data_IF_749001639394
#
_entry.id   IF_749001639394
#
_cell.length_a   1.000
_cell.length_b   1.000
_cell.length_c   1.000
_cell.angle_alpha   90.00
_cell.angle_beta   90.00
_cell.angle_gamma   90.00
#
_symmetry.space_group_name_H-M   'P 1'
#
loop_
_entity.id
_entity.type
_entity.pdbx_description
1 polymer ?
#
# COMPACT_ATOMS: atom_id res chain seq x y z
N UNK A 1 -6.89 -7.15 -1.75
CA UNK A 1 -8.07 -7.64 -1.21
C UNK A 1 -7.82 -7.74 0.48
N UNK A 2 -7.20 -7.97 0.79
CA UNK A 2 -7.06 -8.24 1.94
C UNK A 2 -7.53 -6.74 3.16
N UNK A 3 -6.97 -5.70 2.34
CA UNK A 3 -7.28 -4.13 2.96
C UNK A 3 -8.52 -4.31 2.54
N UNK A 4 -9.48 -4.40 1.57
CA UNK A 4 -10.99 -3.84 1.47
C UNK A 4 -11.68 -4.98 2.32
N UNK A 5 -11.01 -5.98 2.83
CA UNK A 5 -11.80 -6.78 3.09
C UNK A 5 -11.35 -6.50 5.07
N UNK A 6 -10.42 -6.04 5.20
CA UNK A 6 -10.48 -4.93 6.69
C UNK A 6 -11.63 -4.05 7.07
N UNK A 7 -11.43 -3.16 5.78
CA UNK A 7 -12.68 -2.01 5.94
C UNK A 7 -13.80 -2.91 6.26
N UNK A 8 -14.49 -3.76 5.26
CA UNK A 8 -15.61 -4.38 5.25
C UNK A 8 -15.95 -4.79 6.69
N UNK A 9 -15.27 -5.98 7.46
CA UNK A 9 -15.19 -6.79 8.45
C UNK A 9 -15.26 -5.76 9.46
N UNK A 10 -14.01 -4.61 9.73
CA UNK A 10 -14.18 -3.88 10.88
C UNK A 10 -15.39 -2.52 10.82
N UNK A 11 -16.39 -2.24 9.38
CA UNK A 11 -17.34 -1.44 9.75
C UNK A 11 -18.46 -2.58 10.01
N UNK A 12 -17.94 -3.71 10.60
CA UNK A 12 -19.49 -4.52 11.14
C UNK A 12 -19.32 -4.81 12.54
N UNK A 13 -18.09 -4.20 12.50
CA UNK A 13 -17.68 -4.19 14.47
C UNK A 13 -17.18 -5.41 14.60
N UNK A 14 -16.31 -6.28 13.57
CA UNK A 14 -15.46 -7.14 14.06
C UNK A 14 -14.09 -7.08 14.32
N UNK A 15 -13.48 -7.65 15.21
CA UNK A 15 -12.11 -7.41 16.03
C UNK A 15 -11.32 -8.13 15.44
N UNK A 16 -11.28 -8.27 14.00
CA UNK A 16 -10.01 -9.25 13.48
C UNK A 16 -8.97 -8.59 12.76
N UNK A 17 -8.43 -7.56 13.42
CA UNK A 17 -7.00 -6.28 13.06
C UNK A 17 -5.98 -7.37 12.90
N UNK A 18 -5.51 -8.26 14.24
CA UNK A 18 -4.44 -8.57 14.24
C UNK A 18 -4.29 -9.99 13.21
N UNK A 19 -5.45 -10.64 13.10
CA UNK A 19 -5.48 -11.46 12.18
C UNK A 19 -5.11 -11.01 10.91
N UNK A 20 -5.95 -9.89 10.76
CA UNK A 20 -5.59 -9.59 8.85
C UNK A 20 -4.02 -8.91 8.93
N UNK A 21 -3.84 -8.01 10.38
CA UNK A 21 -2.37 -7.29 10.01
C UNK A 21 -1.05 -8.66 10.27
N UNK A 22 -0.90 -9.39 10.60
CA UNK A 22 -0.02 -10.98 10.77
C UNK A 22 -0.18 -11.12 9.31
N UNK A 23 -1.36 -11.20 8.34
CA UNK A 23 -1.44 -11.92 7.17
C UNK A 23 -0.55 -11.09 6.37
N UNK A 24 -1.00 -9.56 6.45
CA UNK A 24 -0.60 -9.15 5.45
C UNK A 24 0.69 -8.69 5.18
N UNK A 25 1.07 -8.99 6.67
CA UNK A 25 2.96 -8.19 7.09
C UNK A 25 3.33 -9.73 6.78
N UNK A 26 3.02 -10.98 6.70
CA UNK A 26 3.22 -12.34 6.31
C UNK A 26 3.69 -12.12 4.64
N UNK A 27 2.59 -12.09 3.97
CA UNK A 27 3.03 -11.58 2.71
C UNK A 27 3.39 -10.63 2.15
N UNK A 28 3.86 -9.00 2.54
CA UNK A 28 4.65 -8.43 2.23
C UNK A 28 6.02 -8.87 2.97
N UNK A 29 6.54 -9.38 3.64
CA UNK A 29 7.84 -10.17 3.65
C UNK A 29 8.23 -11.18 2.61
N UNK A 30 7.12 -11.70 2.17
CA UNK A 30 7.43 -12.77 1.02
C UNK A 30 7.37 -11.85 -0.41
N UNK A 31 6.95 -11.19 -0.80
CA UNK A 31 6.81 -10.24 -1.54
C UNK A 31 8.77 -9.59 -1.47
N UNK A 32 8.55 -8.52 -0.09
CA UNK A 32 9.84 -8.09 -0.19
C UNK A 32 11.00 -9.00 -0.67
N UNK A 33 11.08 -10.32 -0.26
CA UNK A 33 11.78 -11.07 -0.30
C UNK A 33 12.41 -11.57 -1.74
N UNK A 34 10.81 -11.97 -2.90
CA UNK A 34 11.18 -11.62 -4.01
C UNK A 34 11.25 -10.70 -4.78
N UNK A 35 10.97 -9.61 -4.53
CA UNK A 35 11.55 -8.27 -5.46
C UNK A 35 12.66 -8.33 -4.93
N UNK A 36 13.60 -8.86 -3.70
CA UNK A 36 15.09 -8.25 -3.90
C UNK A 36 15.93 -9.60 -4.60
N UNK A 37 15.10 -10.51 -4.83
CA UNK A 37 15.83 -11.67 -5.70
C UNK A 37 15.75 -11.11 -7.23
N UNK A 38 15.18 -10.62 -7.25
CA UNK A 38 14.69 -9.76 -8.89
C UNK A 38 16.02 -8.70 -8.89
N UNK A 39 15.57 -7.98 -7.96
CA UNK A 39 16.59 -6.61 -8.32
C UNK A 39 17.59 -6.36 -7.78
N UNK A 40 17.93 -7.45 -6.95
CA UNK A 40 18.98 -7.29 -5.26
C UNK A 40 18.99 -5.81 -5.12
N UNK A 41 18.07 -4.99 -4.73
CA UNK A 41 18.12 -3.49 -4.29
C UNK A 41 17.06 -3.54 -2.99
N UNK A 42 17.82 -3.71 -1.75
CA UNK A 42 17.12 -3.41 -0.74
C UNK A 42 16.04 -2.68 -0.40
N UNK A 43 16.28 -2.08 -0.86
CA UNK A 43 15.46 -0.39 -0.72
C UNK A 43 14.54 -0.48 -1.74
N UNK A 44 14.59 -1.10 -2.23
CA UNK A 44 13.09 -1.42 -3.14
C UNK A 44 12.79 -3.15 -2.46
N UNK A 45 13.22 -3.64 -1.60
CA UNK A 45 12.73 -4.74 -1.35
C UNK A 45 11.88 -4.68 0.38
N UNK A 46 12.03 -3.79 1.16
CA UNK A 46 12.07 -2.93 2.06
C UNK A 46 10.34 -2.46 1.83
N UNK A 47 10.28 -1.81 0.88
CA UNK A 47 9.32 -1.01 0.47
C UNK A 47 7.46 -1.46 0.39
N UNK A 48 7.18 -2.75 -0.21
CA UNK A 48 5.75 -3.66 -0.05
C UNK A 48 5.34 -3.83 1.32
N UNK A 49 6.69 -3.88 2.81
CA UNK A 49 6.52 -3.83 3.75
C UNK A 49 6.49 -2.74 4.74
N UNK A 50 6.54 -1.59 4.04
CA UNK A 50 6.50 0.04 4.60
C UNK A 50 5.17 0.57 4.15
N UNK A 51 4.81 0.08 2.62
CA UNK A 51 3.66 0.25 2.21
C UNK A 51 2.49 -0.48 2.64
N UNK A 52 2.59 -2.12 3.40
CA UNK A 52 1.83 -2.74 3.72
C UNK A 52 1.22 -2.22 5.81
N UNK A 53 2.29 -2.26 5.79
CA UNK A 53 1.83 -1.45 7.63
C UNK A 53 1.15 -0.18 7.42
N UNK A 54 1.40 1.40 6.13
CA UNK A 54 0.31 2.07 6.20
C UNK A 54 -0.74 2.02 5.78
N UNK A 55 -0.65 1.46 4.45
CA UNK A 55 -2.15 1.27 3.85
C UNK A 55 -3.11 0.25 4.86
N UNK A 56 -2.96 -0.60 5.58
CA UNK A 56 -3.43 -1.26 6.75
C UNK A 56 -4.04 -0.73 7.56
N UNK A 57 -3.19 0.86 7.91
CA UNK A 57 -3.73 2.15 9.19
C UNK A 57 -4.96 2.31 8.70
N UNK A 58 -4.81 2.76 7.32
CA UNK A 58 -5.42 4.00 6.36
C UNK A 58 -6.92 3.28 6.28
N UNK A 59 -6.99 1.33 6.17
CA UNK A 59 -8.02 0.76 5.48
C UNK A 59 -8.99 0.56 6.97
N UNK A 60 -8.42 0.68 8.29
CA UNK A 60 -8.65 0.42 9.35
C UNK A 60 -9.53 1.33 9.68
N UNK A 61 -9.24 2.65 9.54
CA UNK A 61 -9.39 4.14 9.62
C UNK A 61 -10.83 4.12 9.22
N UNK A 62 -11.10 3.86 8.07
CA UNK A 62 -11.60 3.77 6.82
C UNK A 62 -13.42 2.83 7.32
N UNK A 63 -12.38 1.90 8.17
CA UNK A 63 -13.63 0.85 8.70
C UNK A 63 -14.60 1.22 9.76
N UNK A 64 -13.15 1.93 10.55
CA UNK A 64 -14.09 2.77 11.94
C UNK A 64 -14.41 4.02 11.66
N UNK A 65 -14.96 4.58 9.91
CA UNK A 65 -15.18 5.81 9.48
C UNK A 65 -14.53 7.21 10.35
N UNK A 66 -13.13 7.33 10.53
CA UNK A 66 -12.64 8.20 10.84
C UNK A 66 -11.89 8.63 9.88
N UNK A 67 -12.48 9.40 9.06
CA UNK A 67 -11.89 10.30 7.65
C UNK A 67 -11.02 11.03 7.98
N UNK A 68 -11.80 11.70 9.25
CA UNK A 68 -10.36 12.96 9.38
C UNK A 68 -9.16 12.39 9.84
N UNK A 69 -8.97 11.31 10.52
CA UNK A 69 -7.52 11.09 10.86
C UNK A 69 -7.25 9.85 9.57
N UNK A 70 -8.35 9.25 8.53
CA UNK A 70 -7.42 8.78 7.55
C UNK A 70 -6.76 10.16 6.41
N UNK A 71 -7.56 11.38 6.46
CA UNK A 71 -6.86 12.59 5.87
C UNK A 71 -5.85 12.97 6.37
N UNK A 72 -5.63 12.73 7.74
CA UNK A 72 -4.27 13.96 8.39
C UNK A 72 -3.49 13.07 8.14
N UNK A 73 -3.83 11.41 8.30
CA UNK A 73 -2.36 10.73 8.30
C UNK A 73 -1.73 10.35 6.67
N UNK A 74 -2.77 10.28 5.51
CA UNK A 74 -2.28 10.82 4.37
C UNK A 74 -1.41 11.87 4.00
N UNK A 75 -2.06 13.03 4.26
CA UNK A 75 -1.33 14.51 4.45
C UNK A 75 -0.05 13.83 5.07
N UNK A 76 0.13 13.57 6.37
CA UNK A 76 1.83 13.47 6.85
C UNK A 76 2.30 12.72 6.68
N UNK A 77 1.98 11.18 5.73
CA UNK A 77 3.21 10.86 5.16
C UNK A 77 3.37 10.90 3.64
N UNK A 78 2.62 12.29 3.48
CA UNK A 78 3.09 12.62 2.21
C UNK A 78 4.15 13.60 2.31
N UNK A 79 4.11 14.63 3.39
CA UNK A 79 5.12 15.51 3.58
C UNK A 79 6.29 14.45 4.02
N UNK A 80 5.87 13.70 4.90
CA UNK A 80 7.48 12.88 5.75
C UNK A 80 8.14 11.88 4.20
N UNK A 81 7.34 11.52 3.39
CA UNK A 81 7.65 11.14 1.86
C UNK A 81 8.91 12.07 1.07
N UNK A 82 8.23 13.12 0.92
CA UNK A 82 9.15 14.28 0.45
C UNK A 82 10.19 14.63 1.19
N UNK A 83 10.27 14.69 2.58
CA UNK A 83 11.65 14.95 3.31
C UNK A 83 12.54 14.29 3.68
N UNK A 84 11.71 12.78 3.68
CA UNK A 84 12.87 11.79 3.65
C UNK A 84 13.71 11.19 2.69
N UNK A 85 12.89 11.73 1.31
CA UNK A 85 13.29 11.26 -0.34
C UNK A 85 14.33 12.09 -0.55
N UNK A 86 14.32 13.66 -0.18
CA UNK A 86 15.30 14.33 -0.84
C UNK A 86 16.33 14.16 0.59
N UNK A 87 16.15 14.07 1.87
CA UNK A 87 17.07 13.66 2.68
C UNK A 87 18.04 12.45 2.56
N UNK A 88 17.10 11.96 2.35
CA UNK A 88 18.56 10.15 1.64
C UNK A 88 18.78 10.49 0.26
N UNK A 89 17.80 11.10 -0.52
CA UNK A 89 18.50 11.43 -1.79
C UNK A 89 20.45 11.84 -1.88
N UNK A 90 20.77 12.66 -1.25
CA UNK A 90 21.87 13.41 -0.98
C UNK A 90 23.00 12.10 -0.71
N UNK A 91 22.64 11.27 0.07
CA UNK A 91 23.70 10.63 0.53
C UNK A 91 23.48 9.46 -0.38
N UNK A 92 22.34 8.66 -1.17
CA UNK A 92 22.07 7.31 -1.54
C UNK A 92 21.63 7.87 -3.10
N UNK A 93 21.66 8.81 -3.15
CA UNK A 93 21.46 8.70 -5.08
C UNK A 93 20.03 8.86 -4.93
N UNK A 94 19.74 7.77 -6.18
CA UNK A 94 18.19 7.30 -6.82
C UNK A 94 17.68 6.45 -5.65
N UNK A 95 18.65 5.37 -5.12
CA UNK A 95 18.11 4.60 -3.82
C UNK A 95 17.67 5.11 -2.82
N UNK A 96 18.14 6.12 -2.23
CA UNK A 96 18.14 7.06 -1.21
C UNK A 96 16.59 7.80 -1.24
N UNK A 97 15.99 7.97 -2.59
CA UNK A 97 14.71 8.57 -2.72
C UNK A 97 13.49 7.15 -2.18
N UNK A 98 13.87 6.01 -2.79
CA UNK A 98 13.09 4.63 -2.89
C UNK A 98 13.16 4.07 -0.44
N UNK A 99 14.43 4.25 -0.44
CA UNK A 99 14.38 4.59 0.92
C UNK A 99 13.67 5.53 1.78
N UNK A 100 13.78 6.55 1.09
CA UNK A 100 13.33 7.64 2.20
C UNK A 100 11.76 7.52 1.75
N UNK A 101 11.12 6.86 0.66
CA UNK A 101 9.63 6.91 0.78
C UNK A 101 9.44 5.28 1.68
N UNK A 102 10.20 4.52 1.84
CA UNK A 102 10.03 3.64 3.00
C UNK A 102 10.00 4.02 3.72
N UNK A 103 10.72 4.33 4.89
CA UNK A 103 10.74 5.35 5.77
C UNK A 103 10.05 6.43 6.01
N UNK A 104 9.32 7.02 5.09
CA UNK A 104 8.26 7.60 5.58
C UNK A 104 6.90 6.85 6.31
N UNK A 105 6.55 5.82 6.12
CA UNK A 105 5.65 4.75 6.70
C UNK A 105 5.98 4.09 7.67
N UNK A 106 7.05 4.12 8.67
CA UNK A 106 8.05 3.80 9.88
C UNK A 106 6.82 4.56 10.91
N UNK A 107 6.69 5.78 10.92
CA UNK A 107 6.13 6.23 12.09
C UNK A 107 4.88 5.74 12.30
N UNK A 108 4.19 5.20 11.36
CA UNK A 108 2.45 4.26 11.42
C UNK A 108 2.72 3.33 12.10
N UNK A 109 3.94 2.71 11.99
CA UNK A 109 4.15 1.23 12.65
C UNK A 109 3.76 1.26 14.14
N UNK A 110 3.42 2.35 14.95
CA UNK A 110 3.36 2.52 16.33
C UNK A 110 1.88 2.52 16.09
N UNK A 111 1.11 2.62 15.35
CA UNK A 111 -0.58 2.58 15.12
C UNK A 111 -0.73 1.20 14.88
N UNK A 112 0.12 0.56 13.85
CA UNK A 112 -0.26 -1.02 13.74
C UNK A 112 -0.25 -2.00 14.74
N UNK A 113 0.78 -1.64 15.63
CA UNK A 113 1.00 -2.04 16.87
C UNK A 113 -0.25 -1.63 17.96
N UNK A 114 -0.85 -0.78 18.05
CA UNK A 114 -1.75 -0.76 19.37
C UNK A 114 -2.86 -1.46 18.47
N UNK A 115 -3.61 -1.11 17.09
CA UNK A 115 -4.42 -1.83 16.50
C UNK A 115 -4.14 -3.55 16.66
N UNK A 116 -2.78 -4.00 16.64
CA UNK A 116 -2.95 -5.41 16.85
C UNK A 116 -3.64 -5.58 18.42
N UNK A 117 -2.86 -5.02 19.07
CA UNK A 117 -3.41 -4.82 20.86
C UNK A 117 -4.60 -5.28 20.99
N UNK A 118 -5.59 -4.44 20.14
CA UNK A 118 -6.81 -4.40 20.42
C UNK A 118 -7.83 -5.67 19.65
N UNK A 119 -7.15 -6.87 19.24
CA UNK A 119 -8.05 -7.88 18.80
C UNK A 119 -6.86 -9.27 19.39
N UNK A 120 -7.18 -10.55 19.29
CA UNK A 120 -6.49 -11.89 19.00
C UNK A 120 -6.30 -12.25 18.06
N UNK A 121 -5.08 -12.66 17.54
CA UNK A 121 -5.22 -13.45 16.16
C UNK A 121 -6.23 -14.58 16.31
N UNK A 122 -7.04 -14.71 15.04
CA UNK A 122 -7.64 -15.91 15.00
C UNK A 122 -8.06 -16.30 13.67
N UNK A 123 -7.17 -17.48 13.34
CA UNK A 123 -7.28 -17.79 11.79
C UNK A 123 -8.72 -18.37 11.53
N UNK A 124 -9.91 -18.63 12.76
CA UNK A 124 -10.92 -19.35 12.51
C UNK A 124 -11.27 -18.58 11.39
N UNK A 125 -11.83 -16.83 11.96
CA UNK A 125 -12.19 -16.20 11.26
C UNK A 125 -12.12 -16.18 9.67
N UNK A 126 -10.71 -16.38 9.19
CA UNK A 126 -10.44 -16.61 7.48
C UNK A 126 -11.09 -17.57 7.20
N UNK A 127 -11.12 -18.77 8.14
CA UNK A 127 -11.99 -20.21 7.14
C UNK A 127 -13.09 -19.68 7.02
N UNK A 128 -13.64 -19.31 7.99
CA UNK A 128 -15.62 -19.20 8.17
C UNK A 128 -15.94 -17.74 7.10
N UNK A 129 -14.82 -17.08 6.51
CA UNK A 129 -15.18 -15.51 6.15
C UNK A 129 -14.44 -15.97 4.40
N UNK A 130 -13.86 -17.34 4.13
CA UNK A 130 -12.74 -17.09 2.90
C UNK A 130 -13.66 -16.95 1.75
N UNK A 131 -14.62 -16.93 1.50
CA UNK A 131 -15.61 -16.49 0.43
C UNK A 131 -15.67 -15.14 0.30
N UNK A 132 -15.44 -14.32 0.70
CA UNK A 132 -15.73 -13.20 0.97
C UNK A 132 -13.72 -12.58 0.89
N UNK A 133 -13.20 -12.89 1.31
CA UNK A 133 -12.18 -12.66 1.11
C UNK A 133 -11.57 -13.30 0.02
N UNK A 134 -11.48 -14.35 -0.42
CA UNK A 134 -11.13 -14.97 -2.37
C UNK A 134 -11.78 -13.99 -2.92
N UNK A 135 -13.22 -12.92 -3.29
CA UNK A 135 -14.08 -12.90 -4.05
C UNK A 135 -13.27 -10.99 -3.42
N UNK A 136 -12.84 -10.29 -2.79
CA UNK A 136 -12.47 -9.50 -2.70
C UNK A 136 -10.59 -9.51 -3.39
N UNK A 137 -10.33 -10.13 -3.17
CA UNK A 137 -8.93 -10.67 -3.78
C UNK A 137 -8.64 -10.69 -5.21
N UNK A 138 -9.82 -11.56 -5.63
CA UNK A 138 -9.84 -11.70 -7.36
C UNK A 138 -10.65 -9.97 -7.51
N UNK A 139 -11.40 -9.09 -7.60
CA UNK A 139 -11.77 -8.64 -7.60
C UNK A 139 -10.51 -7.16 -7.66
N UNK A 140 -9.66 -7.15 -6.31
CA UNK A 140 -8.62 -6.11 -6.41
C UNK A 140 -7.03 -6.40 -7.63
N UNK A 141 -7.17 -7.70 -7.94
CA UNK A 141 -6.69 -8.41 -8.41
C UNK A 141 -6.57 -8.11 -10.31
N UNK A 142 -7.85 -8.54 -10.50
CA UNK A 142 -8.47 -7.76 -11.81
C UNK A 142 -8.75 -5.94 -11.81
N UNK A 143 -8.62 -5.38 -11.06
CA UNK A 143 -8.81 -3.89 -10.74
C UNK A 143 -7.27 -3.46 -10.97
N UNK A 144 -6.23 -4.34 -9.98
CA UNK A 144 -4.76 -3.49 -10.62
C UNK A 144 -4.83 -4.38 -12.07
N UNK A 145 -4.84 -5.21 -12.85
CA UNK A 145 -4.87 -5.60 -14.32
C UNK A 145 -5.31 -4.63 -14.97
N UNK A 146 -6.67 -4.92 -14.91
CA UNK A 146 -7.38 -3.32 -15.72
C UNK A 146 -6.58 -2.16 -15.65
N UNK A 147 -6.55 -1.61 -14.34
CA UNK A 147 -5.88 0.05 -14.10
C UNK A 147 -4.43 -0.44 -14.85
N UNK A 148 -3.74 -1.23 -15.42
CA UNK A 148 -2.24 -1.19 -15.80
C UNK A 148 -2.03 -1.95 -16.73
N UNK A 149 -3.05 -2.24 -17.83
CA UNK A 149 -2.41 -3.13 -19.15
C UNK A 149 -2.28 -1.96 -19.89
N UNK A 150 -2.63 -1.20 -20.02
CA UNK A 150 -2.19 -0.25 -20.88
C UNK A 150 -0.27 0.17 -20.69
N UNK A 151 -0.02 0.32 -19.43
CA UNK A 151 1.36 0.12 -19.06
C UNK A 151 1.94 -1.27 -19.62
N UNK A 152 1.31 -2.64 -18.78
CA UNK A 152 2.05 -3.63 -19.62
C UNK A 152 1.83 -4.06 -21.02
N UNK A 153 1.07 -3.26 -22.04
CA UNK A 153 1.42 -3.08 -23.28
C UNK A 153 2.35 -2.27 -23.89
N UNK A 154 2.32 -1.03 -23.00
CA UNK A 154 3.41 -0.11 -23.60
C UNK A 154 4.98 -0.62 -23.47
N UNK A 155 5.36 -0.83 -21.90
CA UNK A 155 6.76 -1.06 -21.61
C UNK A 155 7.14 -2.15 -22.60
N UNK A 156 7.44 -3.24 -22.83
CA UNK A 156 7.32 -4.23 -23.84
C UNK A 156 7.34 -3.90 -25.25
N UNK A 157 6.36 -3.20 -25.49
CA UNK A 157 6.16 -2.86 -27.53
C UNK A 157 6.85 -1.45 -27.46
N UNK A 158 7.03 -0.30 -26.75
CA UNK A 158 7.53 1.19 -27.15
C UNK A 158 8.67 1.56 -26.24
N UNK A 159 8.72 0.44 -25.24
CA UNK A 159 10.27 0.62 -23.89
C UNK A 159 9.61 1.77 -23.24
N UNK A 160 10.77 1.80 -22.29
CA UNK A 160 10.51 2.81 -20.74
C UNK A 160 11.02 4.05 -21.35
N UNK A 161 11.19 4.64 -22.17
CA UNK A 161 10.97 6.20 -22.31
C UNK A 161 9.99 6.66 -22.72
N UNK A 162 8.95 5.86 -23.45
CA UNK A 162 7.82 6.19 -24.18
C UNK A 162 6.61 6.15 -22.82
N UNK A 163 6.90 4.89 -21.95
CA UNK A 163 6.29 4.87 -20.54
C UNK A 163 6.29 5.78 -19.93
N UNK A 164 7.79 6.29 -20.09
CA UNK A 164 7.60 7.51 -19.45
C UNK A 164 6.60 8.21 -19.52
N UNK A 165 6.74 9.12 -20.72
CA UNK A 165 6.07 10.45 -21.12
C UNK A 165 4.18 10.02 -21.18
N UNK A 166 3.90 8.57 -21.29
CA UNK A 166 2.45 8.29 -21.28
C UNK A 166 2.20 8.45 -19.58
N UNK A 167 2.82 8.06 -18.66
CA UNK A 167 2.40 8.04 -17.25
C UNK A 167 2.44 10.14 -16.76
N UNK A 168 3.43 10.67 -17.02
CA UNK A 168 3.73 12.09 -17.19
C UNK A 168 2.44 12.70 -17.56
N UNK A 169 2.09 12.41 -19.01
CA UNK A 169 0.40 12.81 -19.48
C UNK A 169 -0.40 12.27 -19.25
N UNK A 170 -0.93 10.93 -18.38
CA UNK A 170 -2.10 10.53 -17.51
C UNK A 170 -1.98 11.05 -16.32
N UNK A 171 -0.90 11.90 -15.47
CA UNK A 171 -1.03 12.20 -14.19
C UNK A 171 -1.36 13.68 -14.48
N UNK A 172 -0.82 14.31 -15.54
CA UNK A 172 -1.53 15.45 -16.01
C UNK A 172 -2.98 15.68 -15.85
N UNK A 173 -3.33 15.12 -17.19
CA UNK A 173 -4.49 14.70 -16.91
C UNK A 173 -5.50 14.30 -16.03
N UNK A 174 -4.72 13.40 -15.26
CA UNK A 174 -5.72 13.02 -13.69
C UNK A 174 -6.18 14.19 -12.84
N UNK A 175 -4.84 15.39 -13.03
CA UNK A 175 -4.86 16.48 -12.19
C UNK A 175 -6.33 17.47 -12.69
N UNK A 176 -6.24 17.40 -14.06
CA UNK A 176 -7.30 17.97 -14.65
C UNK A 176 -8.69 17.87 -14.32
N UNK A 177 -9.00 16.41 -14.01
CA UNK A 177 -10.50 15.72 -14.00
C UNK A 177 -10.45 15.69 -12.28
N UNK A 178 -9.70 16.05 -11.65
CA UNK A 178 -9.96 16.88 -10.01
C UNK A 178 -10.57 18.06 -10.05
N UNK A 179 -10.43 18.61 -10.90
CA UNK A 179 -10.85 20.22 -10.70
C UNK A 179 -12.38 20.48 -11.14
N UNK A 180 -13.41 20.47 -10.19
CA UNK A 180 -14.78 20.08 -10.14
C UNK A 180 -15.04 21.19 -11.26
N UNK A 181 -15.81 21.04 -11.86
CA UNK A 181 -17.20 21.40 -13.15
C UNK A 181 -17.49 22.35 -12.70
#
# INVERSE_FOLDING_TARGET
GSANTLTVLVSKGEKIQATVFSMILLSSIVVGFVTYLIFQNTSMSLYPIGYVIFSSILFELLGKKLFVNFFMYSILQRILMVIFSLSFYQYLGIDGIILGYTCSFLPFAILMIKGYRESKVDFSILRNRSKIILNNYVEHFLKIISLNIDKIIILPALGAGVLGHYLLGAQIFGLLLVIPS
#
